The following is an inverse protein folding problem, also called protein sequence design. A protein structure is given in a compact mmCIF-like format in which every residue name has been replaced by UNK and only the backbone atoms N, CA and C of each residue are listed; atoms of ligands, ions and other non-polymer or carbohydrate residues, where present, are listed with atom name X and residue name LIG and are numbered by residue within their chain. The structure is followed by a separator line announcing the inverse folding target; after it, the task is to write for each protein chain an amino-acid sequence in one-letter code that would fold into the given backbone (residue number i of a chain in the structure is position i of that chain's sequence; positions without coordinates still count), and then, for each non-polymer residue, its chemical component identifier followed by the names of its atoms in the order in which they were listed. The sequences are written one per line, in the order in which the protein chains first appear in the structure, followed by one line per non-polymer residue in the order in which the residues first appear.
data_IF_966211592759
#
_entry.id   IF_966211592759
#
_cell.length_a   1.000
_cell.length_b   1.000
_cell.length_c   1.000
_cell.angle_alpha   90.00
_cell.angle_beta   90.00
_cell.angle_gamma   90.00
#
_symmetry.space_group_name_H-M   'P 1'
#
loop_
_entity.id
_entity.type
_entity.pdbx_description
1 polymer ?
#
# COMPACT_ATOMS: atom_id res chain seq x y z
N UNK A 1 38.47 -37.79 15.89
CA UNK A 1 38.22 -37.96 14.37
C UNK A 1 36.75 -37.58 14.21
N UNK A 2 35.56 -37.68 15.45
CA UNK A 2 34.31 -37.88 15.88
C UNK A 2 33.80 -36.51 15.95
N UNK A 3 34.93 -36.09 17.19
CA UNK A 3 34.72 -34.32 17.60
C UNK A 3 34.80 -33.80 17.22
N UNK A 4 35.63 -33.33 15.90
CA UNK A 4 35.89 -32.34 14.82
C UNK A 4 34.57 -32.19 14.01
N UNK A 5 33.98 -33.44 13.32
CA UNK A 5 33.21 -32.89 12.61
C UNK A 5 31.55 -32.49 13.16
N UNK A 6 31.17 -32.29 14.67
CA UNK A 6 30.30 -31.90 15.05
C UNK A 6 30.44 -30.20 15.69
N UNK A 7 32.01 -29.78 15.61
CA UNK A 7 31.64 -28.24 15.83
C UNK A 7 31.66 -27.72 14.34
N UNK A 8 32.14 -28.52 13.31
CA UNK A 8 31.75 -27.23 12.39
C UNK A 8 30.12 -27.58 11.91
N UNK A 9 29.26 -28.32 12.28
CA UNK A 9 27.72 -27.95 11.98
C UNK A 9 26.95 -27.04 13.12
N UNK A 10 27.93 -26.99 14.42
CA UNK A 10 27.40 -26.02 15.21
C UNK A 10 27.76 -24.78 14.99
N UNK A 11 28.64 -24.13 13.90
CA UNK A 11 29.07 -22.65 13.67
C UNK A 11 28.29 -22.74 12.44
N UNK A 12 28.37 -23.50 11.47
CA UNK A 12 27.14 -23.21 10.54
C UNK A 12 25.40 -22.95 11.05
N UNK A 13 25.26 -23.08 11.47
CA UNK A 13 23.51 -22.68 12.67
C UNK A 13 23.88 -21.73 13.09
N UNK A 14 24.90 -20.31 13.50
CA UNK A 14 25.07 -19.65 13.93
C UNK A 14 25.55 -18.53 12.69
N UNK A 15 25.50 -18.79 11.82
CA UNK A 15 25.71 -17.80 10.04
C UNK A 15 24.48 -17.48 10.04
N UNK A 16 23.26 -18.22 10.39
CA UNK A 16 21.68 -17.87 9.63
C UNK A 16 21.23 -17.34 10.74
N UNK A 17 21.26 -16.46 11.13
CA UNK A 17 20.49 -15.18 11.89
C UNK A 17 20.23 -14.18 10.57
N UNK A 18 19.34 -15.13 9.74
CA UNK A 18 18.74 -13.63 9.36
C UNK A 18 17.40 -13.25 9.87
N UNK A 19 18.05 -11.96 9.62
CA UNK A 19 17.20 -10.63 10.46
C UNK A 19 15.85 -10.80 9.78
N UNK A 20 15.05 -11.25 10.45
CA UNK A 20 13.72 -10.81 9.87
C UNK A 20 13.09 -9.73 10.57
N UNK A 21 12.46 -9.15 9.67
CA UNK A 21 11.82 -7.89 10.73
C UNK A 21 10.71 -7.70 10.16
N UNK A 22 9.35 -7.74 11.25
CA UNK A 22 7.73 -7.63 10.75
C UNK A 22 7.61 -6.15 12.01
N UNK A 23 7.07 -4.92 10.55
CA UNK A 23 7.13 -3.60 11.28
C UNK A 23 5.71 -3.42 10.93
N UNK A 24 4.60 -2.92 12.50
CA UNK A 24 3.51 -2.54 11.91
C UNK A 24 3.60 -1.32 11.86
N UNK A 25 2.49 -0.77 11.17
CA UNK A 25 3.11 0.66 10.49
C UNK A 25 1.49 1.14 10.23
N UNK A 26 0.95 2.93 10.31
CA UNK A 26 -0.04 3.48 9.63
C UNK A 26 -0.24 4.92 9.99
N UNK A 27 -1.14 5.56 9.19
CA UNK A 27 -1.05 6.89 9.61
C UNK A 27 -2.74 7.02 9.87
N UNK A 28 -3.17 7.47 10.80
CA UNK A 28 -4.56 8.04 11.47
C UNK A 28 -4.70 9.72 11.44
N UNK A 29 -5.31 9.73 10.08
CA UNK A 29 -5.83 11.40 10.19
C UNK A 29 -7.42 10.98 9.94
N UNK A 30 -7.55 12.32 10.66
CA UNK A 30 -9.66 13.10 11.47
C UNK A 30 -9.44 14.41 10.88
N UNK A 31 -10.53 14.79 10.76
CA UNK A 31 -10.97 16.77 10.38
C UNK A 31 -12.25 16.46 11.07
N UNK A 32 -12.51 17.67 11.70
CA UNK A 32 -13.57 18.19 11.77
C UNK A 32 -14.47 19.04 11.58
N UNK A 33 -15.84 19.26 10.86
CA UNK A 33 -15.60 20.60 10.14
C UNK A 33 -17.48 20.39 9.48
N UNK A 34 -17.63 21.01 8.26
CA UNK A 34 -18.90 21.01 7.92
C UNK A 34 -18.49 20.91 6.20
N UNK A 35 -19.11 19.51 5.70
CA UNK A 35 -18.81 19.40 4.40
C UNK A 35 -19.89 19.52 4.09
N UNK A 36 -19.55 19.36 2.68
CA UNK A 36 -20.52 19.86 1.32
C UNK A 36 -20.44 19.45 0.01
N UNK A 37 -21.25 19.31 -1.03
CA UNK A 37 -20.64 18.49 -2.29
C UNK A 37 -20.30 16.62 -1.83
N UNK A 38 -19.35 16.40 -2.74
CA UNK A 38 -19.26 14.91 -2.09
C UNK A 38 -18.43 14.92 -1.26
N UNK A 39 -17.55 15.83 -0.64
CA UNK A 39 -16.99 15.76 0.96
C UNK A 39 -18.33 15.98 1.96
N UNK A 40 -18.98 15.69 1.82
CA UNK A 40 -20.40 15.81 2.98
C UNK A 40 -20.42 14.20 3.00
N UNK A 41 -20.03 13.51 2.15
CA UNK A 41 -20.59 11.65 1.75
C UNK A 41 -21.80 11.74 0.61
N UNK A 42 -21.55 10.05 -0.17
CA UNK A 42 -22.50 9.41 -0.91
C UNK A 42 -23.84 10.03 -1.19
N UNK A 43 -24.11 10.14 0.24
CA UNK A 43 -25.89 10.56 0.48
C UNK A 43 -26.31 11.91 0.78
N UNK A 44 -25.26 12.80 0.79
CA UNK A 44 -25.30 14.35 1.38
C UNK A 44 -25.96 14.55 0.31
N UNK A 45 -26.65 14.53 -1.05
CA UNK A 45 -26.54 15.20 -1.97
C UNK A 45 -27.04 16.85 -2.17
N UNK A 46 -25.78 17.90 -2.02
CA UNK A 46 -26.01 19.09 -1.71
C UNK A 46 -26.26 19.56 -0.34
N UNK A 47 -26.66 19.21 0.35
CA UNK A 47 -26.44 19.41 1.84
C UNK A 47 -25.17 19.62 2.84
N UNK A 48 -24.98 20.39 2.96
CA UNK A 48 -23.83 20.75 3.86
C UNK A 48 -24.20 19.90 5.25
N UNK A 49 -22.70 19.29 5.95
CA UNK A 49 -23.04 18.26 6.77
C UNK A 49 -21.94 18.00 7.83
N UNK A 50 -22.05 18.40 9.17
CA UNK A 50 -21.39 18.26 10.06
C UNK A 50 -20.63 17.20 10.68
N UNK A 51 -19.72 16.68 10.30
CA UNK A 51 -19.09 15.63 11.11
C UNK A 51 -17.31 15.41 11.64
N UNK A 52 -17.39 14.37 12.02
CA UNK A 52 -15.45 13.84 11.79
C UNK A 52 -15.76 13.03 10.51
N UNK A 53 -14.74 13.37 9.99
CA UNK A 53 -14.18 12.70 8.11
C UNK A 53 -12.56 12.30 8.45
N UNK A 54 -12.35 11.20 8.12
CA UNK A 54 -11.18 10.18 8.07
C UNK A 54 -10.90 10.56 6.89
N UNK A 55 -9.25 10.73 7.08
CA UNK A 55 -8.59 10.38 5.41
C UNK A 55 -8.53 12.02 4.96
N UNK A 56 -8.33 13.35 5.96
CA UNK A 56 -8.62 14.43 4.85
C UNK A 56 -7.49 14.64 4.03
N UNK A 57 -6.29 14.83 4.94
CA UNK A 57 -5.38 15.37 4.49
C UNK A 57 -3.86 14.06 3.82
N UNK A 58 -4.39 12.95 4.58
CA UNK A 58 -4.29 11.77 4.14
C UNK A 58 -4.88 10.64 4.53
N UNK A 59 -5.21 9.51 3.39
CA UNK A 59 -5.52 8.69 3.67
C UNK A 59 -5.35 7.68 4.38
N UNK A 60 -6.51 7.81 5.69
CA UNK A 60 -6.08 6.78 7.14
C UNK A 60 -6.19 4.93 6.55
N UNK A 61 -4.53 4.64 7.32
CA UNK A 61 -4.17 3.38 6.80
C UNK A 61 -3.38 3.23 7.69
N UNK A 62 -3.70 1.08 7.97
CA UNK A 62 -2.64 0.55 8.97
C UNK A 62 -1.81 -0.99 8.12
N UNK A 63 -0.78 -1.08 8.53
CA UNK A 63 -0.48 -2.45 7.57
C UNK A 63 0.56 -3.40 8.67
N UNK A 64 1.08 -4.51 7.87
CA UNK A 64 2.03 -4.99 8.13
C UNK A 64 3.37 -5.06 6.74
N UNK A 65 4.51 -5.17 7.54
CA UNK A 65 5.53 -4.99 6.42
C UNK A 65 6.24 -5.67 6.97
N UNK A 66 7.19 -6.89 6.10
CA UNK A 66 8.32 -7.30 6.10
C UNK A 66 9.63 -7.69 5.15
N UNK A 67 10.32 -7.70 5.83
CA UNK A 67 11.80 -8.30 4.77
C UNK A 67 12.60 -9.04 5.83
N UNK A 68 12.95 -9.74 4.73
CA UNK A 68 14.05 -11.07 5.53
C UNK A 68 15.09 -11.45 4.29
N UNK A 69 16.30 -10.93 4.98
CA UNK A 69 17.66 -10.71 4.13
C UNK A 69 17.66 -13.01 4.49
N UNK A 70 18.53 -13.32 2.80
CA UNK A 70 18.00 -14.70 2.52
C UNK A 70 19.55 -14.95 2.07
N UNK A 71 20.65 -13.80 1.54
CA UNK A 71 21.79 -14.15 1.79
C UNK A 71 22.30 -13.81 0.60
N UNK A 72 23.26 -13.60 -0.02
CA UNK A 72 23.96 -13.89 -1.43
C UNK A 72 23.20 -12.41 -1.85
N UNK A 73 23.20 -11.49 -1.64
CA UNK A 73 22.15 -10.34 -1.95
C UNK A 73 20.87 -10.47 -2.48
N UNK A 74 20.28 -11.66 -1.90
CA UNK A 74 18.56 -11.84 -2.20
C UNK A 74 17.95 -11.85 -0.98
N UNK A 75 16.68 -11.09 -0.81
CA UNK A 75 16.12 -10.73 0.18
C UNK A 75 14.19 -11.19 -0.05
N UNK A 76 12.84 -11.86 0.58
CA UNK A 76 12.19 -12.15 0.87
C UNK A 76 11.13 -11.05 1.00
N UNK A 77 10.32 -10.58 0.85
CA UNK A 77 9.37 -9.26 1.38
C UNK A 77 8.14 -9.29 1.32
N UNK A 78 7.12 -8.76 1.94
CA UNK A 78 5.78 -8.76 1.92
C UNK A 78 4.62 -6.99 2.34
N UNK A 79 3.78 -6.97 1.81
CA UNK A 79 3.22 -6.02 2.75
C UNK A 79 1.72 -6.54 2.65
N UNK A 80 1.09 -6.04 3.68
CA UNK A 80 -0.25 -6.15 3.99
C UNK A 80 -0.78 -5.13 4.54
N UNK A 81 -1.92 -4.37 3.89
CA UNK A 81 -2.46 -2.82 4.11
C UNK A 81 -3.48 -2.40 3.86
N UNK A 82 -4.62 -2.12 4.79
CA UNK A 82 -5.99 -1.93 5.10
C UNK A 82 -6.32 -0.57 5.09
N UNK A 83 -7.12 0.34 4.13
CA UNK A 83 -8.02 1.53 4.43
C UNK A 83 -8.51 1.05 5.44
N UNK A 84 -8.93 2.62 6.52
CA UNK A 84 -9.10 2.00 7.64
C UNK A 84 -10.39 3.92 7.50
N UNK A 85 -11.18 3.70 8.03
CA UNK A 85 -11.98 4.83 8.40
C UNK A 85 -12.22 5.24 10.21
N UNK A 86 -11.70 6.16 10.62
CA UNK A 86 -11.00 6.02 12.46
C UNK A 86 -12.47 7.09 12.74
N UNK A 87 -13.05 7.40 11.79
CA UNK A 87 -14.65 7.92 12.22
C UNK A 87 -15.83 7.26 12.62
N UNK A 88 -15.25 6.00 11.93
CA UNK A 88 -16.88 4.72 12.22
C UNK A 88 -16.09 3.80 12.32
N UNK A 89 -15.00 3.40 12.24
CA UNK A 89 -13.88 1.80 12.19
C UNK A 89 -14.40 1.31 11.52
N UNK A 90 -14.83 1.57 10.34
CA UNK A 90 -14.96 0.89 8.81
C UNK A 90 -13.30 0.83 7.90
N UNK A 91 -13.67 -0.51 7.06
CA UNK A 91 -13.03 -0.41 6.27
C UNK A 91 -13.39 0.47 5.10
N UNK A 92 -12.01 1.00 4.45
CA UNK A 92 -12.06 1.64 3.19
C UNK A 92 -11.63 3.52 3.61
N UNK A 93 -11.59 3.96 2.91
CA UNK A 93 -11.05 5.67 2.67
C UNK A 93 -11.74 6.89 3.69
N UNK A 94 -12.73 7.22 2.92
CA UNK A 94 -13.34 7.89 3.70
C UNK A 94 -14.85 7.73 3.43
N UNK A 95 -16.10 8.79 3.69
CA UNK A 95 -17.36 8.53 3.42
C UNK A 95 -17.50 9.43 1.72
N UNK A 96 -16.84 10.20 1.67
CA UNK A 96 -17.01 11.23 -0.04
C UNK A 96 -16.28 10.46 -1.00
N UNK A 97 -15.29 9.20 -0.44
CA UNK A 97 -15.15 7.80 -1.75
C UNK A 97 -16.12 6.66 -1.38
N UNK A 98 -17.38 6.83 -1.26
CA UNK A 98 -18.35 5.87 -1.41
C UNK A 98 -18.26 4.38 -2.14
N UNK A 99 -18.70 3.32 -1.79
CA UNK A 99 -18.33 2.27 -2.85
C UNK A 99 -19.40 3.06 -3.76
N UNK A 100 -19.06 2.57 -5.23
CA UNK A 100 -20.40 2.92 -6.12
C UNK A 100 -21.06 1.94 -6.08
N UNK A 101 -23.00 2.21 -5.92
CA UNK A 101 -23.66 1.03 -5.46
C UNK A 101 -23.34 0.18 -6.44
N UNK A 102 -23.96 -1.14 -5.63
CA UNK A 102 -23.30 -2.47 -6.37
C UNK A 102 -21.74 -3.01 -6.26
N UNK A 103 -21.02 -2.00 -5.65
CA UNK A 103 -19.30 -2.72 -5.71
C UNK A 103 -19.36 -3.73 -4.25
N UNK A 104 -19.26 -4.78 -4.26
CA UNK A 104 -18.22 -5.47 -3.51
C UNK A 104 -17.93 -4.30 -2.04
N UNK A 105 -18.00 -5.37 -0.76
CA UNK A 105 -17.29 -4.45 0.46
C UNK A 105 -16.05 -4.34 0.36
N UNK A 106 -15.50 -3.35 0.36
CA UNK A 106 -13.41 -3.34 0.61
C UNK A 106 -12.87 -4.34 0.99
N UNK A 107 -12.06 -5.30 0.52
CA UNK A 107 -11.57 -6.33 1.05
C UNK A 107 -10.68 -5.86 2.38
N UNK A 108 -10.52 -7.27 3.40
CA UNK A 108 -9.92 -6.84 4.50
C UNK A 108 -7.94 -5.69 4.03
N UNK A 109 -7.94 -6.26 3.59
CA UNK A 109 -6.66 -5.41 2.85
C UNK A 109 -6.33 -4.80 1.80
N UNK A 110 -7.14 -3.67 1.29
CA UNK A 110 -8.27 -3.23 0.76
C UNK A 110 -6.72 -2.24 0.13
N UNK A 111 -5.69 -2.17 0.75
CA UNK A 111 -4.85 -0.93 0.30
C UNK A 111 -3.98 -1.74 -0.48
N UNK A 112 -3.09 -2.85 0.04
CA UNK A 112 -1.88 -3.40 -0.63
C UNK A 112 -1.90 -4.93 -0.21
N UNK A 113 -1.67 -5.90 -0.59
CA UNK A 113 -1.45 -7.44 -0.38
C UNK A 113 -0.75 -8.05 -0.91
N UNK A 114 0.91 -7.55 -1.07
CA UNK A 114 2.01 -8.58 -1.98
C UNK A 114 2.67 -9.40 -1.20
N UNK A 115 3.63 -10.14 -1.38
CA UNK A 115 4.89 -11.02 -1.49
C UNK A 115 5.93 -10.61 -2.84
N UNK A 116 6.91 -10.40 -2.68
CA UNK A 116 8.14 -10.21 -3.04
C UNK A 116 9.29 -11.21 -3.11
N UNK A 117 9.91 -10.85 -3.88
CA UNK A 117 11.66 -11.02 -3.83
C UNK A 117 12.35 -10.43 -4.34
N UNK A 118 13.12 -9.86 -4.05
CA UNK A 118 14.54 -8.89 -4.43
C UNK A 118 16.12 -9.63 -4.47
N UNK A 119 16.52 -8.82 -5.23
CA UNK A 119 18.45 -9.32 -5.59
C UNK A 119 18.97 -7.70 -5.48
N UNK A 120 19.67 -7.84 -5.26
CA UNK A 120 20.69 -6.01 -4.84
C UNK A 120 21.05 -6.05 -6.72
N UNK A 121 21.35 -6.82 -7.54
CA UNK A 121 21.74 -6.57 -9.05
C UNK A 121 20.34 -7.04 -9.86
N UNK A 122 19.59 -7.45 -9.49
CA UNK A 122 18.46 -7.94 -10.68
C UNK A 122 17.49 -7.00 -10.33
N UNK A 123 17.09 -6.31 -9.33
CA UNK A 123 15.68 -5.60 -8.95
C UNK A 123 14.67 -6.38 -8.18
N UNK A 124 13.34 -6.16 -8.21
CA UNK A 124 12.70 -6.36 -6.97
C UNK A 124 11.75 -6.92 -8.36
N UNK A 125 10.80 -8.55 -7.83
CA UNK A 125 9.73 -8.76 -8.15
C UNK A 125 8.26 -9.03 -7.06
N UNK A 126 7.10 -8.35 -7.46
CA UNK A 126 6.07 -8.75 -6.13
C UNK A 126 4.82 -9.29 -6.85
N UNK A 127 4.28 -9.94 -6.37
CA UNK A 127 3.54 -10.75 -6.79
C UNK A 127 1.94 -10.57 -5.68
N UNK A 128 0.57 -10.04 -6.56
CA UNK A 128 -0.24 -9.84 -5.61
C UNK A 128 -1.11 -8.18 -5.84
N UNK A 129 -2.04 -7.99 -4.97
CA UNK A 129 -2.32 -6.84 -5.05
C UNK A 129 -1.72 -5.57 -4.41
N UNK A 130 -1.22 -4.92 -5.74
CA UNK A 130 0.06 -4.15 -5.92
C UNK A 130 -0.38 -2.46 -6.47
N UNK A 131 0.39 -1.46 -5.47
CA UNK A 131 -0.31 0.04 -6.14
C UNK A 131 0.43 0.30 -7.29
N UNK A 132 -0.75 0.68 -7.99
CA UNK A 132 -0.19 1.57 -9.69
C UNK A 132 0.60 2.08 -10.20
N UNK A 133 1.49 1.78 -10.99
CA UNK A 133 2.56 2.60 -11.19
C UNK A 133 2.24 3.99 -11.30
N UNK A 134 1.14 4.49 -12.06
CA UNK A 134 0.08 5.46 -12.37
C UNK A 134 0.44 6.71 -10.86
N UNK A 135 -0.44 5.71 -10.27
CA UNK A 135 -0.95 6.38 -8.91
C UNK A 135 0.37 6.45 -7.69
N UNK A 136 1.23 6.00 -7.86
CA UNK A 136 2.46 6.41 -7.07
C UNK A 136 3.49 7.28 -7.39
N UNK A 137 3.16 7.43 -8.75
CA UNK A 137 4.09 9.00 -9.55
C UNK A 137 2.88 9.55 -9.60
N UNK A 138 1.50 9.89 -9.55
CA UNK A 138 1.22 11.12 -9.67
C UNK A 138 0.73 11.58 -8.02
N UNK A 139 0.90 10.78 -7.40
CA UNK A 139 0.85 11.22 -5.30
C UNK A 139 2.25 11.74 -5.28
N UNK A 140 3.19 10.74 -5.40
CA UNK A 140 4.42 11.81 -5.14
C UNK A 140 4.70 12.60 -5.55
N UNK A 141 4.27 13.25 -6.66
CA UNK A 141 4.23 14.90 -7.29
C UNK A 141 3.34 15.40 -7.06
N UNK A 142 2.12 15.19 -6.08
CA UNK A 142 0.72 15.79 -5.68
C UNK A 142 1.33 16.80 -4.44
N UNK A 143 1.31 18.07 -4.20
CA UNK A 143 1.96 18.73 -3.03
C UNK A 143 0.41 18.17 -1.71
N UNK A 144 -0.64 17.72 -2.25
CA UNK A 144 -1.52 17.29 -1.21
C UNK A 144 -1.05 15.77 -0.92
N UNK A 145 -0.50 14.94 -1.26
CA UNK A 145 -0.24 13.60 -1.19
C UNK A 145 -1.57 12.84 -1.60
N UNK A 146 -1.96 12.00 -0.90
CA UNK A 146 -3.11 11.07 -0.94
C UNK A 146 -4.73 11.23 -0.10
N UNK A 147 -4.59 12.66 0.00
CA UNK A 147 -5.94 13.05 0.74
C UNK A 147 -6.97 13.17 -0.21
N UNK A 148 -7.87 13.01 0.30
CA UNK A 148 -9.30 13.44 -0.15
C UNK A 148 -10.35 14.15 0.02
N UNK A 149 -9.73 14.91 0.60
CA UNK A 149 -10.67 16.23 0.84
C UNK A 149 -10.14 17.26 0.40
N UNK A 150 -8.89 17.39 0.66
CA UNK A 150 -8.02 18.58 0.12
C UNK A 150 -7.00 18.73 -0.62
N UNK A 151 -7.30 17.31 -1.17
CA UNK A 151 -6.17 16.88 -2.69
C UNK A 151 -7.24 16.00 -3.24
N UNK A 152 -8.24 16.94 -4.49
CA UNK A 152 -8.90 16.21 -5.14
C UNK A 152 -8.69 15.28 -6.19
N UNK A 153 -7.01 15.23 -6.14
CA UNK A 153 -6.81 14.35 -7.18
C UNK A 153 -6.46 12.84 -7.30
N UNK A 154 -6.69 12.49 -6.32
CA UNK A 154 -6.94 11.04 -5.31
C UNK A 154 -8.34 10.79 -5.78
N UNK A 155 -9.32 11.31 -5.49
CA UNK A 155 -11.11 11.52 -6.16
C UNK A 155 -11.35 11.44 -7.35
N UNK A 156 -10.69 12.20 -7.94
CA UNK A 156 -10.93 12.64 -9.29
C UNK A 156 -10.06 11.63 -10.31
N UNK A 157 -9.20 11.20 -10.07
CA UNK A 157 -8.50 10.63 -10.82
C UNK A 157 -8.51 8.85 -10.60
N UNK A 158 -8.28 8.61 -9.67
CA UNK A 158 -8.17 6.96 -9.33
C UNK A 158 -9.14 6.49 -8.66
N UNK A 159 -10.58 7.06 -8.04
CA UNK A 159 -11.54 6.01 -7.41
C UNK A 159 -12.63 6.69 -7.96
N UNK A 160 -12.75 5.14 -8.66
CA UNK A 160 -13.82 4.87 -9.89
C UNK A 160 -13.82 5.27 -10.93
N UNK A 161 -12.45 5.92 -11.19
CA UNK A 161 -11.95 6.00 -12.74
C UNK A 161 -11.58 4.67 -13.81
N UNK A 162 -12.37 4.58 -14.73
CA UNK A 162 -11.90 3.66 -16.12
C UNK A 162 -10.61 3.79 -16.67
N UNK A 163 -10.17 5.53 -16.51
CA UNK A 163 -9.10 5.85 -17.51
C UNK A 163 -7.91 5.21 -17.40
N UNK A 164 -7.75 5.60 -15.59
CA UNK A 164 -6.64 5.35 -14.52
C UNK A 164 -6.42 3.87 -13.91
N UNK A 165 -7.40 2.85 -14.12
CA UNK A 165 -7.46 1.41 -13.56
C UNK A 165 -7.38 1.29 -12.27
N UNK A 166 -7.54 2.67 -11.32
CA UNK A 166 -7.49 2.84 -9.70
C UNK A 166 -6.12 2.83 -9.21
N UNK A 167 -6.13 2.98 -7.68
CA UNK A 167 -4.87 2.85 -7.11
C UNK A 167 -3.77 1.83 -6.97
N UNK A 168 -4.94 0.49 -7.00
CA UNK A 168 -4.32 -1.14 -7.08
C UNK A 168 -4.76 -2.06 -8.02
N UNK A 169 -3.82 -2.87 -9.02
CA UNK A 169 -4.03 -3.77 -9.44
C UNK A 169 -4.34 -4.91 -8.99
N UNK A 170 -5.44 -5.85 -8.02
CA UNK A 170 -4.65 -6.95 -8.35
C UNK A 170 -4.50 -7.52 -9.06
N UNK A 171 -4.06 -9.60 -8.57
CA UNK A 171 -3.51 -10.27 -9.21
C UNK A 171 -2.51 -9.94 -10.17
N UNK A 172 -1.26 -8.81 -9.72
CA UNK A 172 -0.63 -8.43 -10.60
C UNK A 172 0.66 -8.34 -10.47
N UNK A 173 1.65 -8.73 -11.42
CA UNK A 173 3.19 -9.00 -11.16
C UNK A 173 3.66 -7.87 -11.70
N UNK A 174 4.47 -7.24 -10.76
CA UNK A 174 5.30 -5.91 -10.96
C UNK A 174 6.36 -6.46 -11.00
N UNK A 175 7.51 -5.54 -11.82
CA UNK A 175 9.24 -5.71 -11.43
C UNK A 175 8.96 -4.77 -11.06
N UNK A 176 10.15 -3.90 -10.64
CA UNK A 176 11.14 -2.68 -10.22
C UNK A 176 12.63 -3.31 -10.57
N UNK A 177 13.23 -2.47 -11.07
CA UNK A 177 14.80 -2.48 -11.65
C UNK A 177 15.72 -1.86 -10.66
N UNK A 178 16.68 -2.85 -11.00
CA UNK A 178 17.65 -2.05 -9.73
C UNK A 178 18.30 -0.95 -10.50
N UNK A 179 19.14 -0.15 -9.63
CA UNK A 179 19.56 1.48 -9.68
C UNK A 179 20.46 1.07 -11.04
N UNK A 180 20.42 1.77 -12.23
CA UNK A 180 21.61 0.87 -13.27
C UNK A 180 22.16 2.63 -13.45
N UNK A 181 22.93 3.31 -13.02
CA UNK A 181 23.52 4.63 -13.43
C UNK A 181 22.71 5.94 -13.18
N UNK A 182 21.82 5.14 -11.91
CA UNK A 182 21.02 6.91 -11.87
C UNK A 182 19.75 6.65 -12.23
N UNK A 183 19.72 5.49 -12.72
CA UNK A 183 18.30 4.94 -13.64
C UNK A 183 17.56 4.22 -12.75
N UNK A 184 15.95 4.29 -12.59
CA UNK A 184 15.00 2.93 -12.16
C UNK A 184 13.76 2.78 -12.72
N UNK A 185 13.57 1.97 -13.29
CA UNK A 185 12.44 1.51 -14.13
C UNK A 185 11.29 0.49 -13.65
N UNK A 186 10.28 0.39 -13.64
CA UNK A 186 9.40 -0.41 -13.23
C UNK A 186 8.03 -0.75 -14.62
N UNK A 187 8.05 -2.26 -14.43
CA UNK A 187 6.63 -2.79 -15.25
C UNK A 187 5.63 -3.48 -14.57
N UNK A 188 4.46 -3.48 -14.88
CA UNK A 188 4.08 -4.08 -14.17
C UNK A 188 2.64 -4.67 -15.15
N UNK A 189 2.09 -5.74 -15.04
CA UNK A 189 0.88 -6.54 -15.63
C UNK A 189 -0.04 -6.85 -14.73
N UNK A 190 -1.45 -6.88 -14.86
CA UNK A 190 -2.45 -7.32 -14.46
C UNK A 190 -3.32 -7.95 -15.33
N UNK A 191 -4.08 -8.86 -14.91
CA UNK A 191 -5.73 -9.31 -15.54
C UNK A 191 -6.96 -8.96 -14.71
#
# INVERSE_FOLDING_TARGET
ARAVGMATLATASLAAQAQSSVTLYGIVDASVGRFNGAAAGINAQNTAVSKVESGSMSTSRWGLRGNEDLGGGLSASFEMSSFVRNDTGAVGRNDAIGAPVNVAADPFFSRMAWVGVAHKDLGRLRLGNVTTLMFVNSIGSNAFGDGTIFGPLNLVTFVGSPLTGGTAWTNSVVYDSPNIAGFTGAAAYAE
#
